data_IF_718954903979
#
_entry.id   IF_718954903979
#
_cell.length_a   1.000
_cell.length_b   1.000
_cell.length_c   1.000
_cell.angle_alpha   90.00
_cell.angle_beta   90.00
_cell.angle_gamma   90.00
#
_symmetry.space_group_name_H-M   'P 1'
#
loop_
_entity.id
_entity.type
_entity.pdbx_description
1 polymer ?
#
# COMPACT_ATOMS: atom_id res chain seq x y z
N UNK A 1 -10.80 -8.57 3.03
CA UNK A 1 -11.72 -9.46 3.34
C UNK A 1 -13.28 -8.43 3.09
N UNK A 2 -13.96 -8.34 3.13
CA UNK A 2 -15.38 -7.95 2.59
C UNK A 2 -15.62 -6.59 3.78
N UNK A 3 -14.98 -6.83 5.02
CA UNK A 3 -15.23 -6.29 5.73
C UNK A 3 -13.84 -5.04 6.27
N UNK A 4 -12.57 -5.61 5.84
CA UNK A 4 -11.39 -4.62 5.33
C UNK A 4 -12.17 -3.24 4.40
N UNK A 5 -12.65 -4.19 2.90
CA UNK A 5 -13.24 -3.46 2.12
C UNK A 5 -13.79 -2.18 2.55
N UNK A 6 -14.87 -2.94 3.39
CA UNK A 6 -15.98 -1.97 3.47
C UNK A 6 -15.58 -0.57 4.56
N UNK A 7 -14.59 -1.38 5.51
CA UNK A 7 -13.84 0.07 6.50
C UNK A 7 -13.48 0.97 5.88
N UNK A 8 -12.24 0.57 4.62
CA UNK A 8 -11.60 1.55 4.29
C UNK A 8 -12.80 2.24 3.20
N UNK A 9 -13.36 2.00 3.05
CA UNK A 9 -14.36 2.58 1.79
C UNK A 9 -15.23 3.51 2.28
N UNK A 10 -15.69 3.68 3.47
CA UNK A 10 -16.30 4.56 4.72
C UNK A 10 -15.03 5.74 4.90
N UNK A 11 -13.72 5.27 5.32
CA UNK A 11 -12.30 5.99 5.58
C UNK A 11 -12.47 6.79 4.55
N UNK A 12 -12.22 6.26 3.05
CA UNK A 12 -11.92 7.37 2.17
C UNK A 12 -13.54 8.16 2.01
N UNK A 13 -15.00 7.84 1.93
CA UNK A 13 -15.78 8.51 1.94
C UNK A 13 -16.09 9.77 2.89
N UNK A 14 -15.33 9.86 4.28
CA UNK A 14 -15.42 10.55 5.18
C UNK A 14 -14.51 11.79 4.88
N UNK A 15 -13.51 11.59 4.03
CA UNK A 15 -12.10 12.14 3.07
C UNK A 15 -12.86 13.32 2.87
N UNK A 16 -12.11 14.69 3.21
CA UNK A 16 -12.98 15.80 2.64
C UNK A 16 -11.53 16.74 1.41
N UNK A 17 -11.54 17.43 0.93
CA UNK A 17 -11.38 17.55 -0.61
C UNK A 17 -9.68 17.92 0.46
N UNK A 18 -9.28 18.32 2.02
CA UNK A 18 -8.15 19.08 2.31
C UNK A 18 -7.52 17.54 2.80
N UNK A 19 -8.13 16.42 2.90
CA UNK A 19 -7.54 15.39 3.18
C UNK A 19 -7.48 14.20 2.50
N UNK A 20 -6.43 14.89 1.00
CA UNK A 20 -6.03 14.60 0.00
C UNK A 20 -4.46 14.26 0.38
N UNK A 21 -3.77 13.61 0.57
CA UNK A 21 -2.19 12.85 0.77
C UNK A 21 -1.47 12.81 -0.64
N UNK A 22 -0.64 14.19 -0.40
CA UNK A 22 -0.01 14.36 -1.64
C UNK A 22 2.01 13.93 -1.63
N UNK A 23 2.09 12.79 -2.61
CA UNK A 23 3.59 12.34 -2.46
C UNK A 23 4.41 13.01 -3.47
N UNK A 24 5.19 13.82 -2.86
CA UNK A 24 6.46 14.30 -3.01
C UNK A 24 6.90 13.78 -4.07
N UNK A 25 7.69 12.37 -3.22
CA UNK A 25 8.70 11.89 -3.88
C UNK A 25 8.12 10.32 -3.18
N UNK A 26 8.71 9.18 -4.11
CA UNK A 26 8.00 7.98 -4.02
C UNK A 26 9.16 7.18 -4.75
N UNK A 27 9.99 6.29 -3.34
CA UNK A 27 10.64 4.95 -4.31
C UNK A 27 10.13 3.61 -3.88
N UNK A 28 10.64 2.71 -5.24
CA UNK A 28 10.12 1.42 -4.74
C UNK A 28 11.05 0.55 -5.12
N UNK A 29 11.48 -1.01 -4.26
CA UNK A 29 12.29 -1.17 -4.01
C UNK A 29 11.73 -2.49 -3.48
N UNK A 30 11.45 -3.49 -4.72
CA UNK A 30 11.64 -5.41 -3.88
C UNK A 30 12.63 -5.67 -3.12
N UNK A 31 12.37 -6.29 -1.83
CA UNK A 31 13.29 -6.66 -0.70
C UNK A 31 13.05 -7.82 -1.01
N UNK A 32 11.96 -8.68 -0.69
CA UNK A 32 11.59 -9.98 -0.81
C UNK A 32 10.67 -10.48 -2.05
N UNK A 33 11.22 -11.96 -2.21
CA UNK A 33 10.46 -12.28 -3.15
C UNK A 33 10.08 -14.09 -2.93
N UNK A 34 9.17 -14.71 -2.83
CA UNK A 34 9.30 -16.06 -2.67
C UNK A 34 7.53 -16.44 -3.91
N UNK A 35 7.85 -18.01 -3.75
CA UNK A 35 6.82 -19.25 -4.18
C UNK A 35 6.39 -19.71 -3.11
N UNK A 36 5.48 -20.06 -2.07
CA UNK A 36 4.84 -20.96 -1.26
C UNK A 36 3.24 -20.74 -1.72
N UNK A 37 2.87 -22.05 -0.94
CA UNK A 37 1.71 -22.75 -0.96
C UNK A 37 0.70 -21.93 -2.60
N UNK A 38 1.20 -22.42 -3.78
CA UNK A 38 0.62 -22.26 -5.02
C UNK A 38 0.84 -20.32 -5.62
N UNK A 39 1.01 -19.35 -4.39
CA UNK A 39 1.22 -18.52 -4.93
C UNK A 39 2.59 -17.87 -4.83
N UNK A 40 2.58 -16.25 -5.85
CA UNK A 40 4.19 -15.54 -6.13
C UNK A 40 3.86 -13.99 -4.51
N UNK A 41 4.67 -14.07 -3.70
CA UNK A 41 5.26 -13.59 -2.58
C UNK A 41 6.20 -12.26 -3.14
N UNK A 42 5.76 -11.48 -3.21
CA UNK A 42 6.47 -9.94 -3.51
C UNK A 42 6.22 -8.99 -2.68
N UNK A 43 7.68 -8.31 -1.47
CA UNK A 43 7.17 -7.93 -0.48
C UNK A 43 8.35 -6.61 -1.36
N UNK A 44 7.78 -5.47 -0.77
CA UNK A 44 7.90 -3.82 -1.51
C UNK A 44 8.19 -3.18 -0.80
N UNK A 45 9.39 -2.30 -0.27
CA UNK A 45 9.49 -1.50 0.35
C UNK A 45 9.36 0.09 -0.22
N UNK A 46 8.67 0.99 0.26
CA UNK A 46 8.04 2.26 -0.69
C UNK A 46 8.91 3.12 0.66
N UNK A 47 9.35 4.31 0.43
CA UNK A 47 10.10 5.32 1.05
C UNK A 47 10.12 6.69 0.50
N UNK A 48 9.41 7.56 0.69
CA UNK A 48 9.31 8.88 0.50
C UNK A 48 8.71 10.19 1.21
N UNK A 49 8.68 10.87 0.93
CA UNK A 49 7.27 11.85 1.67
C UNK A 49 6.55 11.90 1.16
N UNK A 50 5.54 12.46 2.40
CA UNK A 50 4.04 12.65 2.37
C UNK A 50 3.66 13.57 3.30
N UNK A 51 2.85 14.58 2.58
CA UNK A 51 2.10 15.49 3.27
C UNK A 51 0.93 14.93 3.51
N UNK A 52 -0.42 14.42 5.05
CA UNK A 52 -1.28 13.73 4.92
C UNK A 52 -2.23 14.80 4.40
N UNK A 53 -2.81 16.05 4.35
CA UNK A 53 -3.64 16.95 3.79
C UNK A 53 -2.87 18.28 3.46
N UNK A 54 -3.53 18.89 2.53
CA UNK A 54 -2.84 20.17 1.84
C UNK A 54 -2.26 20.83 3.15
N UNK A 55 -2.49 21.35 4.07
CA UNK A 55 -2.30 22.19 5.14
C UNK A 55 -0.60 21.67 5.55
N UNK A 56 -0.57 20.21 5.72
CA UNK A 56 0.49 19.65 7.04
C UNK A 56 1.92 19.47 6.02
N UNK A 57 2.96 19.50 6.85
CA UNK A 57 4.29 19.71 6.40
C UNK A 57 4.72 18.34 6.33
N UNK A 58 5.72 18.01 4.69
CA UNK A 58 5.93 16.77 4.64
C UNK A 58 6.72 15.82 5.56
N UNK A 59 6.40 15.39 5.63
CA UNK A 59 7.07 13.95 6.68
C UNK A 59 7.71 12.58 5.97
N UNK A 60 8.91 12.35 6.23
CA UNK A 60 9.43 10.91 5.70
C UNK A 60 8.59 9.95 5.68
N UNK A 61 8.14 9.23 5.27
CA UNK A 61 7.57 7.62 5.02
C UNK A 61 8.60 6.50 4.75
N UNK A 62 8.29 5.01 5.78
CA UNK A 62 8.71 3.72 5.09
C UNK A 62 7.43 3.04 5.25
N UNK A 63 7.26 2.48 4.12
CA UNK A 63 6.46 1.21 4.17
C UNK A 63 6.78 -0.61 3.55
N UNK A 64 6.57 -1.16 4.05
CA UNK A 64 6.64 -2.79 3.23
C UNK A 64 5.39 -3.31 3.12
N UNK A 65 4.70 -3.52 1.61
CA UNK A 65 3.82 -3.69 1.29
C UNK A 65 3.91 -4.83 0.74
N UNK A 66 3.00 -6.49 1.13
CA UNK A 66 3.12 -7.35 0.55
C UNK A 66 2.06 -7.89 -0.38
N UNK A 67 2.85 -8.11 -1.82
CA UNK A 67 1.98 -8.32 -2.71
C UNK A 67 1.66 -9.81 -2.72
N UNK A 68 0.50 -10.25 -3.15
CA UNK A 68 0.25 -12.13 -4.00
C UNK A 68 -0.59 -11.79 -4.65
N UNK A 69 0.13 -13.03 -5.66
CA UNK A 69 -0.84 -13.65 -7.00
C UNK A 69 -0.74 -15.19 -7.02
N UNK A 70 -2.34 -15.75 -6.93
CA UNK A 70 -1.99 -17.18 -7.59
C UNK A 70 -0.96 -17.39 -8.56
N UNK A 71 -0.19 -18.30 -8.79
CA UNK A 71 0.67 -19.06 -9.40
C UNK A 71 -0.05 -19.64 -10.89
N UNK A 72 0.07 -19.36 -12.03
CA UNK A 72 -0.58 -19.86 -13.13
C UNK A 72 -1.83 -19.59 -13.19
N UNK A 73 -2.44 -18.33 -12.13
CA UNK A 73 -3.97 -17.65 -12.57
C UNK A 73 -3.23 -16.09 -13.41
N UNK A 74 -4.22 -15.81 -14.31
CA UNK A 74 -4.40 -14.26 -14.96
C UNK A 74 -4.95 -13.13 -13.48
N UNK A 75 -5.02 -13.49 -12.79
CA UNK A 75 -5.64 -12.70 -11.86
C UNK A 75 -4.70 -11.69 -11.07
N UNK A 76 -4.91 -10.43 -11.30
CA UNK A 76 -3.97 -9.37 -10.57
C UNK A 76 -3.14 -9.68 -9.37
N UNK A 77 -2.75 -8.99 -8.71
CA UNK A 77 -1.45 -8.73 -8.43
C UNK A 77 -2.45 -8.24 -7.01
N UNK A 78 -2.43 -8.61 -5.23
CA UNK A 78 -3.67 -7.81 -4.52
C UNK A 78 -2.69 -7.63 -3.52
N UNK A 79 -2.53 -6.72 -2.41
CA UNK A 79 -2.04 -6.40 -1.48
C UNK A 79 -2.28 -7.34 -0.14
N UNK A 80 -1.91 -8.02 -0.06
CA UNK A 80 -2.14 -9.19 1.28
C UNK A 80 -1.58 -8.28 2.96
N UNK A 81 -0.68 -7.25 2.86
CA UNK A 81 -0.59 -6.49 3.97
C UNK A 81 0.12 -5.63 3.76
N UNK A 82 0.05 -4.23 4.29
CA UNK A 82 1.04 -3.34 4.97
C UNK A 82 1.61 -3.24 6.54
N UNK A 83 3.09 -2.84 6.35
CA UNK A 83 3.76 -3.09 7.50
C UNK A 83 4.62 -1.44 7.65
N UNK A 84 4.16 -0.87 8.22
CA UNK A 84 5.14 0.81 8.73
C UNK A 84 6.33 0.11 9.29
N UNK A 85 7.49 0.74 8.78
CA UNK A 85 9.11 0.18 8.89
C UNK A 85 10.00 1.64 9.66
#
# INVERSE_FOLDING_TARGET
>A
TPELYSSIYSDVMANQDQDVAEFSNLNAMIVDSATENGQYVVSVRFTGTVSEDLNSLPQPFTEIWHFVKPAGSQQDWVVAGIQQA
#
